data_IF_841305343417
#
_entry.id   IF_841305343417
#
_cell.length_a   1.000
_cell.length_b   1.000
_cell.length_c   1.000
_cell.angle_alpha   90.00
_cell.angle_beta   90.00
_cell.angle_gamma   90.00
#
_symmetry.space_group_name_H-M   'P 1'
#
loop_
_entity.id
_entity.type
_entity.pdbx_description
1 polymer ?
#
# COMPACT_ATOMS: atom_id res chain seq x y z
N UNK A 1 17.10 5.75 -61.75
CA UNK A 1 17.32 4.54 -60.34
C UNK A 1 18.43 5.26 -59.64
N UNK A 2 18.33 5.30 -58.58
CA UNK A 2 19.01 5.72 -57.32
C UNK A 2 18.13 6.20 -56.54
N UNK A 3 18.43 5.13 -55.29
CA UNK A 3 17.79 5.31 -53.94
C UNK A 3 18.08 6.47 -52.58
N UNK A 4 17.31 7.09 -52.27
CA UNK A 4 17.53 7.63 -51.00
C UNK A 4 16.76 7.60 -49.67
N UNK A 5 16.78 6.75 -48.99
CA UNK A 5 16.43 6.32 -47.78
C UNK A 5 16.48 7.62 -47.14
N UNK A 6 14.73 7.51 -46.68
CA UNK A 6 14.33 8.73 -45.50
C UNK A 6 15.01 8.13 -44.24
N UNK A 7 15.70 8.84 -43.45
CA UNK A 7 15.78 8.42 -41.99
C UNK A 7 15.11 8.42 -41.23
N UNK A 8 14.05 7.81 -40.75
CA UNK A 8 13.26 8.05 -39.66
C UNK A 8 14.37 7.80 -38.41
N UNK A 9 14.02 8.91 -38.06
CA UNK A 9 14.81 9.30 -36.40
C UNK A 9 13.27 8.61 -35.61
N UNK A 10 13.70 7.49 -35.34
CA UNK A 10 12.30 7.35 -34.07
C UNK A 10 13.25 8.02 -32.63
N UNK A 11 12.47 8.72 -32.29
CA UNK A 11 12.32 9.41 -31.02
C UNK A 11 12.49 8.10 -29.76
N UNK A 12 13.11 7.05 -29.72
CA UNK A 12 13.15 6.63 -28.30
C UNK A 12 13.27 7.61 -26.92
N UNK A 13 11.86 7.51 -26.87
CA UNK A 13 11.87 8.47 -25.24
C UNK A 13 12.32 7.18 -24.16
N UNK A 14 13.79 7.57 -24.04
CA UNK A 14 14.36 6.53 -22.47
C UNK A 14 13.54 7.15 -21.81
N UNK A 15 12.43 7.02 -21.13
CA UNK A 15 11.92 7.05 -19.83
C UNK A 15 13.17 6.40 -18.52
N UNK A 16 13.73 7.31 -18.44
CA UNK A 16 14.37 6.36 -17.31
C UNK A 16 14.14 5.84 -15.89
N UNK A 17 13.34 4.53 -15.83
CA UNK A 17 13.40 3.94 -14.93
C UNK A 17 13.95 4.65 -13.94
N UNK A 18 13.41 5.49 -13.46
CA UNK A 18 14.01 5.93 -11.74
C UNK A 18 13.66 4.31 -10.93
N UNK A 19 14.85 3.78 -10.56
CA UNK A 19 14.74 2.47 -9.57
C UNK A 19 13.77 2.64 -8.14
N UNK A 20 12.76 2.14 -8.22
CA UNK A 20 11.83 2.73 -7.00
C UNK A 20 12.58 1.45 -6.54
N UNK A 21 13.01 2.52 -4.91
CA UNK A 21 13.83 2.03 -4.38
C UNK A 21 12.63 1.92 -3.07
N UNK A 22 11.81 2.10 -2.97
CA UNK A 22 10.81 1.83 -2.10
C UNK A 22 10.53 0.64 -1.41
N UNK A 23 10.38 0.51 -0.05
CA UNK A 23 9.79 -1.14 0.50
C UNK A 23 8.41 -1.66 -0.07
N UNK A 24 7.36 -0.46 0.43
CA UNK A 24 5.91 -0.64 0.63
C UNK A 24 5.31 -0.28 -0.96
N UNK A 25 4.32 -0.86 -0.97
CA UNK A 25 3.32 -0.53 -2.00
C UNK A 25 3.29 0.99 -2.34
N UNK A 26 3.14 1.14 -3.53
CA UNK A 26 3.12 2.57 -4.33
C UNK A 26 2.19 2.23 -5.25
N UNK A 27 0.57 2.53 -5.39
CA UNK A 27 0.03 2.69 -6.52
C UNK A 27 -0.34 4.04 -6.78
N UNK A 28 -0.55 4.37 -7.96
CA UNK A 28 -1.19 5.73 -8.34
C UNK A 28 -2.53 5.60 -9.00
N UNK A 29 -2.72 4.16 -9.79
CA UNK A 29 -3.68 3.93 -10.67
C UNK A 29 -4.35 2.70 -10.72
N UNK A 30 -5.68 2.28 -10.36
CA UNK A 30 -6.12 1.18 -10.84
C UNK A 30 -7.08 1.07 -11.72
N UNK A 31 -6.67 -0.01 -12.69
CA UNK A 31 -7.47 0.24 -13.83
C UNK A 31 -8.84 -0.50 -13.15
N UNK A 32 -10.06 -0.05 -13.98
CA UNK A 32 -11.15 -0.38 -14.19
C UNK A 32 -11.86 -1.21 -14.98
N UNK A 33 -11.70 -2.34 -15.38
CA UNK A 33 -11.58 -3.42 -17.09
C UNK A 33 -13.39 -3.95 -17.00
N UNK A 34 -13.86 -3.88 -18.28
CA UNK A 34 -15.47 -4.35 -18.65
C UNK A 34 -15.47 -5.85 -17.80
N UNK A 35 -16.53 -5.88 -16.86
CA UNK A 35 -16.69 -7.37 -16.84
C UNK A 35 -16.33 -8.25 -17.57
N UNK A 36 -16.55 -9.56 -17.63
CA UNK A 36 -16.04 -10.72 -18.57
C UNK A 36 -17.75 -10.85 -19.02
N UNK A 37 -18.25 -10.99 -18.14
CA UNK A 37 -20.36 -11.45 -18.51
C UNK A 37 -20.86 -10.54 -16.91
N UNK A 38 -22.25 -11.90 -16.80
CA UNK A 38 -22.81 -11.21 -15.35
C UNK A 38 -21.62 -11.35 -14.24
N UNK A 39 -21.56 -10.86 -13.16
CA UNK A 39 -21.65 -10.59 -12.06
C UNK A 39 -22.25 -11.10 -10.77
N UNK A 40 -22.10 -12.17 -9.81
CA UNK A 40 -22.70 -12.53 -8.98
C UNK A 40 -22.14 -11.97 -7.69
N UNK A 41 -22.79 -10.95 -6.80
CA UNK A 41 -21.83 -10.26 -5.55
C UNK A 41 -21.86 -11.75 -4.72
N UNK A 42 -21.43 -12.67 -4.69
CA UNK A 42 -21.15 -13.54 -3.61
C UNK A 42 -20.11 -14.08 -2.75
N UNK A 43 -18.89 -13.72 -2.93
CA UNK A 43 -17.66 -12.94 -2.12
C UNK A 43 -16.70 -14.28 -3.17
N UNK A 44 -17.10 -14.69 -4.34
CA UNK A 44 -16.34 -15.53 -5.50
C UNK A 44 -15.55 -14.64 -6.47
N UNK A 45 -14.71 -14.87 -6.94
CA UNK A 45 -13.93 -14.55 -8.10
C UNK A 45 -14.10 -15.66 -9.73
N UNK A 46 -15.13 -16.02 -9.33
CA UNK A 46 -15.24 -17.22 -11.03
C UNK A 46 -15.64 -16.11 -11.92
N UNK A 47 -16.21 -15.63 -11.98
CA UNK A 47 -16.59 -14.34 -12.96
C UNK A 47 -16.07 -13.14 -12.76
N UNK A 48 -14.92 -13.41 -12.50
CA UNK A 48 -14.22 -12.01 -12.30
C UNK A 48 -12.96 -11.93 -13.47
N UNK A 49 -12.55 -10.67 -14.22
CA UNK A 49 -11.16 -10.68 -14.70
C UNK A 49 -10.21 -10.15 -13.81
N UNK A 50 -9.51 -10.61 -13.25
CA UNK A 50 -8.14 -10.29 -11.68
C UNK A 50 -7.32 -9.99 -12.24
N UNK A 51 -7.20 -9.44 -13.82
CA UNK A 51 -6.07 -9.26 -14.77
C UNK A 51 -5.42 -7.53 -14.04
N UNK A 52 -5.98 -6.97 -13.80
CA UNK A 52 -5.96 -5.85 -13.44
C UNK A 52 -5.68 -5.34 -11.72
N UNK A 53 -5.56 -6.25 -11.25
CA UNK A 53 -5.38 -6.37 -9.88
C UNK A 53 -4.45 -5.58 -9.30
N UNK A 54 -4.22 -4.43 -8.38
CA UNK A 54 -3.30 -3.75 -7.94
C UNK A 54 -3.26 -4.66 -6.47
N UNK A 55 -1.68 -4.68 -6.15
CA UNK A 55 -1.33 -5.10 -5.08
C UNK A 55 -0.57 -4.26 -3.60
N UNK A 56 -1.56 -4.29 -2.63
CA UNK A 56 -1.07 -3.28 -1.57
C UNK A 56 -0.49 -3.83 -0.45
N UNK A 57 0.42 -3.35 -0.10
CA UNK A 57 1.24 -3.94 1.18
C UNK A 57 2.17 -3.16 1.94
N UNK A 58 2.54 -3.06 3.16
CA UNK A 58 3.49 -2.25 3.90
C UNK A 58 4.97 -2.95 3.43
N UNK A 59 4.95 -4.11 4.02
CA UNK A 59 6.28 -4.80 3.81
C UNK A 59 5.90 -6.18 2.67
N UNK A 60 7.10 -6.44 2.16
CA UNK A 60 6.97 -7.43 1.07
C UNK A 60 7.11 -9.03 2.09
N UNK A 61 7.61 -8.83 3.41
CA UNK A 61 7.79 -9.91 3.79
C UNK A 61 6.27 -10.61 4.84
N UNK A 62 5.33 -9.15 5.13
CA UNK A 62 4.26 -9.28 5.31
C UNK A 62 2.97 -10.26 4.54
N UNK A 63 3.27 -10.00 3.20
CA UNK A 63 2.38 -10.01 2.35
C UNK A 63 1.67 -11.08 2.24
N UNK A 64 1.66 -12.46 3.07
CA UNK A 64 1.14 -13.57 2.81
C UNK A 64 0.05 -13.71 4.50
N UNK A 65 0.28 -12.46 4.67
CA UNK A 65 -0.77 -11.91 6.35
C UNK A 65 -1.37 -10.77 6.53
N UNK A 66 -0.94 -9.56 5.57
CA UNK A 66 -1.20 -8.19 6.18
C UNK A 66 -1.03 -7.63 4.83
N UNK A 67 -1.72 -7.93 3.39
CA UNK A 67 -2.41 -7.75 1.90
C UNK A 67 -3.31 -7.62 1.69
N UNK A 68 -3.54 -6.78 0.76
CA UNK A 68 -4.47 -6.39 0.43
C UNK A 68 -4.53 -6.42 -1.53
N UNK A 69 -5.22 -7.38 -1.94
CA UNK A 69 -5.57 -7.31 -3.61
C UNK A 69 -6.64 -6.60 -4.23
N UNK A 70 -7.00 -5.25 -4.67
CA UNK A 70 -7.89 -4.77 -5.04
C UNK A 70 -8.27 -4.55 -6.73
N UNK A 71 -9.05 -5.12 -6.75
CA UNK A 71 -9.55 -5.56 -8.51
C UNK A 71 -10.94 -4.51 -8.57
N UNK A 72 -11.35 -4.06 -9.59
CA UNK A 72 -12.05 -3.11 -10.06
C UNK A 72 -12.37 -4.11 -11.76
N UNK A 73 -13.76 -4.01 -11.72
CA UNK A 73 -14.98 -3.80 -13.34
C UNK A 73 -15.63 -3.21 -13.29
N UNK A 74 -16.47 -2.95 -14.62
CA UNK A 74 -17.56 -2.28 -15.04
C UNK A 74 -18.43 -2.97 -15.83
N UNK A 75 -19.48 -2.25 -15.76
CA UNK A 75 -20.25 -2.43 -16.92
C UNK A 75 -21.70 -1.09 -17.17
N UNK A 76 -22.86 -1.28 -18.05
CA UNK A 76 -23.60 -0.10 -18.02
C UNK A 76 -24.23 0.31 -16.70
N UNK A 77 -23.83 -0.96 -15.58
CA UNK A 77 -24.84 -1.06 -14.30
C UNK A 77 -24.10 -0.06 -13.05
N UNK A 78 -23.19 -0.41 -13.31
CA UNK A 78 -21.88 0.33 -11.88
C UNK A 78 -20.45 -0.39 -12.28
N UNK A 79 -19.82 -0.13 -11.41
CA UNK A 79 -18.56 -0.43 -10.88
C UNK A 79 -18.68 -1.55 -9.78
N UNK A 80 -18.38 -2.88 -9.77
CA UNK A 80 -17.89 -4.04 -8.96
C UNK A 80 -16.38 -4.10 -8.34
N UNK A 81 -16.47 -4.27 -7.18
CA UNK A 81 -15.23 -3.70 -6.10
C UNK A 81 -14.98 -5.27 -5.54
N UNK A 82 -13.52 -5.76 -5.71
CA UNK A 82 -13.23 -6.54 -4.95
C UNK A 82 -11.99 -6.46 -4.67
N UNK A 83 -12.07 -6.72 -3.01
CA UNK A 83 -10.99 -7.10 -2.20
C UNK A 83 -10.48 -8.40 -1.56
N UNK A 84 -9.16 -8.96 -1.79
CA UNK A 84 -8.69 -9.88 -1.42
C UNK A 84 -7.86 -9.86 -0.48
N UNK A 85 -8.26 -9.91 0.75
CA UNK A 85 -7.17 -9.98 1.81
C UNK A 85 -6.48 -10.98 2.31
N UNK A 86 -5.28 -11.15 2.68
CA UNK A 86 -4.55 -11.86 3.25
C UNK A 86 -4.88 -11.43 4.79
N UNK A 87 -5.19 -12.41 6.02
CA UNK A 87 -5.38 -11.84 6.90
C UNK A 87 -5.46 -12.69 8.15
N UNK A 88 -4.33 -13.09 8.96
CA UNK A 88 -3.86 -14.05 10.04
C UNK A 88 -5.57 -13.76 10.95
N UNK A 89 -6.63 -13.41 10.82
CA UNK A 89 -8.00 -12.92 11.72
C UNK A 89 -9.04 -12.75 10.81
N UNK A 90 -9.61 -13.68 9.82
CA UNK A 90 -10.68 -13.21 8.48
C UNK A 90 -11.30 -12.61 9.30
N UNK A 91 -12.00 -11.58 9.00
CA UNK A 91 -13.46 -11.29 8.72
C UNK A 91 -14.10 -10.63 10.04
N UNK A 92 -13.29 -9.95 11.25
CA UNK A 92 -13.81 -9.63 12.84
C UNK A 92 -13.46 -8.18 12.64
N UNK A 93 -14.88 -7.73 13.23
CA UNK A 93 -14.82 -6.45 13.22
C UNK A 93 -16.65 -6.12 14.25
N UNK A 94 -16.30 -5.59 15.57
CA UNK A 94 -17.48 -6.08 16.33
C UNK A 94 -18.56 -4.45 16.02
N UNK A 95 -18.31 -3.93 15.13
CA UNK A 95 -19.11 -2.84 14.39
C UNK A 95 -20.44 -3.06 13.96
N UNK A 96 -21.56 -2.59 14.35
CA UNK A 96 -22.65 -2.50 13.63
C UNK A 96 -22.53 -2.04 12.64
N UNK A 97 -23.46 -2.01 11.50
CA UNK A 97 -23.74 -1.50 10.12
C UNK A 97 -24.00 0.17 9.95
N UNK A 98 -24.62 0.68 11.30
CA UNK A 98 -24.94 2.40 11.69
C UNK A 98 -23.69 3.03 12.16
N UNK A 99 -23.04 2.31 12.65
CA UNK A 99 -21.80 2.70 13.38
C UNK A 99 -20.70 2.91 12.30
N UNK A 100 -20.47 4.16 11.49
CA UNK A 100 -19.56 4.96 10.24
C UNK A 100 -18.17 5.30 11.37
N UNK A 101 -18.35 5.61 12.17
CA UNK A 101 -17.19 6.77 13.27
C UNK A 101 -16.21 5.58 13.46
N UNK A 102 -16.73 4.46 13.76
CA UNK A 102 -16.04 3.09 14.40
C UNK A 102 -15.34 1.74 13.67
N UNK A 103 -16.27 1.90 12.88
CA UNK A 103 -16.33 0.80 11.78
C UNK A 103 -14.75 0.46 11.36
N UNK A 104 -13.81 1.57 11.23
CA UNK A 104 -12.63 1.55 10.59
C UNK A 104 -11.51 0.61 11.90
N UNK A 105 -12.39 0.62 12.84
CA UNK A 105 -11.40 0.05 14.28
C UNK A 105 -10.71 -1.78 14.28
N UNK A 106 -10.96 -2.09 13.12
CA UNK A 106 -10.61 -3.73 13.11
C UNK A 106 -10.63 -3.78 11.07
N UNK A 107 -11.18 -5.16 10.93
CA UNK A 107 -11.26 -5.28 9.67
C UNK A 107 -11.96 -4.70 8.60
N UNK A 108 -11.85 -3.50 8.06
CA UNK A 108 -12.35 -2.94 7.05
C UNK A 108 -11.56 -2.84 6.01
N UNK A 109 -12.27 -2.46 4.63
CA UNK A 109 -12.06 -1.71 3.67
C UNK A 109 -12.56 -0.35 3.39
N UNK A 110 -11.63 0.88 3.85
CA UNK A 110 -12.62 1.87 3.20
C UNK A 110 -11.66 2.70 1.93
N UNK A 111 -12.72 2.86 1.05
CA UNK A 111 -12.44 3.63 -0.60
C UNK A 111 -12.78 5.31 -0.12
N UNK A 112 -11.56 5.79 -0.49
CA UNK A 112 -11.87 6.42 -0.80
C UNK A 112 -12.46 7.63 -1.87
N UNK A 113 -13.18 7.86 -2.52
CA UNK A 113 -13.61 8.02 -3.87
C UNK A 113 -14.21 9.51 -4.21
N UNK A 114 -13.94 10.27 -5.55
CA UNK A 114 -15.01 11.05 -6.02
C UNK A 114 -14.90 11.16 -7.24
N UNK A 115 -16.44 10.63 -7.42
CA UNK A 115 -16.59 10.84 -8.67
C UNK A 115 -17.30 12.22 -9.12
N UNK A 116 -16.93 12.39 -10.68
CA UNK A 116 -17.39 13.89 -11.14
C UNK A 116 -16.36 14.78 -10.63
N UNK A 117 -15.02 14.86 -10.24
CA UNK A 117 -14.25 15.50 -9.26
C UNK A 117 -14.20 17.33 -10.19
N UNK A 118 -13.84 18.42 -9.30
CA UNK A 118 -14.50 19.40 -10.04
C UNK A 118 -14.82 19.58 -10.86
N UNK A 119 -16.59 19.02 -11.08
CA UNK A 119 -17.10 19.74 -11.57
C UNK A 119 -18.58 19.94 -9.91
N UNK A 120 -19.47 20.04 -10.97
CA UNK A 120 -20.63 20.87 -9.87
C UNK A 120 -21.59 19.63 -9.48
N UNK A 121 -21.24 18.71 -9.96
CA UNK A 121 -21.70 17.31 -9.54
C UNK A 121 -20.71 15.90 -9.00
N UNK A 122 -19.58 16.77 -8.37
CA UNK A 122 -18.70 16.24 -7.38
C UNK A 122 -19.33 15.39 -5.86
N UNK A 123 -18.86 14.43 -6.20
CA UNK A 123 -19.52 13.50 -5.29
C UNK A 123 -18.37 12.76 -4.07
N UNK A 124 -18.12 13.49 -3.32
CA UNK A 124 -17.26 12.51 -2.18
C UNK A 124 -17.85 11.76 -1.44
N UNK A 125 -17.23 10.26 -1.86
CA UNK A 125 -18.19 8.94 -1.11
C UNK A 125 -16.70 8.24 -0.08
N UNK A 126 -17.22 8.80 1.18
CA UNK A 126 -16.23 7.48 1.72
C UNK A 126 -17.13 5.88 2.06
N UNK A 127 -16.83 5.32 1.37
CA UNK A 127 -17.38 3.57 1.29
C UNK A 127 -16.58 3.14 2.36
N UNK A 128 -16.97 2.59 3.51
CA UNK A 128 -16.63 1.12 4.37
C UNK A 128 -17.38 0.03 4.13
N UNK A 129 -16.43 -0.70 3.73
CA UNK A 129 -16.76 -2.35 3.40
C UNK A 129 -16.02 -3.64 4.58
N UNK A 130 -16.82 -4.23 5.39
CA UNK A 130 -16.48 -5.07 6.32
C UNK A 130 -17.68 -6.00 6.37
N UNK A 131 -16.89 -7.46 7.56
CA UNK A 131 -18.27 -7.95 8.04
C UNK A 131 -18.21 -7.75 9.39
N UNK A 132 -19.01 -7.79 9.60
CA UNK A 132 -19.56 -7.77 10.97
C UNK A 132 -19.53 -8.42 11.49
N UNK A 133 -18.61 -9.28 13.04
CA UNK A 133 -19.10 -10.19 13.65
C UNK A 133 -19.78 -10.05 14.65
N UNK A 134 -20.12 -8.56 15.09
CA UNK A 134 -20.98 -8.64 15.92
C UNK A 134 -23.08 -9.39 15.49
N UNK A 135 -22.88 -8.45 13.93
CA UNK A 135 -24.56 -8.95 13.34
C UNK A 135 -24.08 -10.11 12.27
N UNK A 136 -23.01 -10.71 11.90
CA UNK A 136 -23.09 -12.45 11.68
C UNK A 136 -23.39 -11.85 9.87
N UNK A 137 -22.92 -10.75 9.61
CA UNK A 137 -23.58 -10.43 7.86
C UNK A 137 -22.13 -9.15 7.30
N UNK A 138 -21.91 -8.93 6.19
CA UNK A 138 -21.70 -8.00 5.33
C UNK A 138 -21.87 -6.58 5.80
N UNK A 139 -21.62 -5.25 4.94
CA UNK A 139 -22.12 -3.94 5.48
C UNK A 139 -20.97 -3.39 4.24
N UNK A 140 -21.44 -2.69 3.74
CA UNK A 140 -21.06 -1.52 2.88
C UNK A 140 -22.15 -0.10 3.30
N UNK A 141 -21.40 0.70 4.03
CA UNK A 141 -21.57 1.83 4.71
C UNK A 141 -20.96 3.49 4.06
N UNK A 142 -22.16 3.86 3.72
CA UNK A 142 -21.05 5.40 2.67
C UNK A 142 -21.70 6.47 4.20
N UNK A 143 -20.60 7.29 4.04
CA UNK A 143 -20.02 8.81 4.21
C UNK A 143 -20.22 9.94 3.52
N UNK A 144 -20.92 10.91 3.25
CA UNK A 144 -20.81 11.51 2.39
C UNK A 144 -19.76 13.03 2.30
N UNK A 145 -19.15 13.22 1.70
CA UNK A 145 -17.86 14.86 2.15
C UNK A 145 -17.32 14.75 2.97
N UNK A 146 -16.94 15.83 3.39
CA UNK A 146 -16.13 15.89 4.34
C UNK A 146 -16.69 15.35 6.31
N UNK A 147 -15.69 15.55 7.17
CA UNK A 147 -15.76 15.76 8.10
C UNK A 147 -16.50 16.25 9.40
N UNK A 148 -16.26 17.52 8.94
CA UNK A 148 -16.59 19.03 9.49
C UNK A 148 -17.90 19.65 9.00
N UNK A 149 -18.55 19.47 10.37
CA UNK A 149 -19.95 20.47 10.05
C UNK A 149 -19.92 21.83 9.72
N UNK A 150 -18.78 22.38 10.56
CA UNK A 150 -18.07 23.89 10.60
C UNK A 150 -16.75 24.13 10.18
N UNK A 151 -16.45 25.41 9.53
CA UNK A 151 -15.36 25.58 9.46
C UNK A 151 -13.84 25.54 10.66
N UNK A 152 -12.88 25.48 10.59
CA UNK A 152 -11.99 25.64 8.96
C UNK A 152 -12.24 23.73 8.44
N UNK A 153 -12.87 23.22 7.72
CA UNK A 153 -12.33 22.23 6.49
C UNK A 153 -11.13 21.70 6.56
N UNK A 154 -10.45 20.67 6.80
CA UNK A 154 -9.93 20.04 6.11
C UNK A 154 -9.89 20.16 4.28
N UNK A 155 -9.67 19.18 3.54
CA UNK A 155 -9.38 19.16 1.94
C UNK A 155 -10.40 18.70 1.64
N UNK A 156 -11.36 17.48 3.01
CA UNK A 156 -12.58 16.86 2.16
C UNK A 156 -13.92 17.90 2.06
N UNK A 157 -13.50 19.27 2.34
CA UNK A 157 -14.74 20.07 2.89
C UNK A 157 -15.36 20.19 3.98
N UNK A 158 -16.96 20.66 3.88
CA UNK A 158 -17.95 20.43 4.68
C UNK A 158 -18.40 18.77 4.88
N UNK A 159 -19.10 18.39 5.90
CA UNK A 159 -20.26 17.46 5.98
C UNK A 159 -21.09 17.67 5.03
N UNK A 160 -21.98 16.66 4.37
CA UNK A 160 -22.82 17.22 3.19
C UNK A 160 -24.56 16.06 3.92
N UNK A 161 -24.65 16.50 4.83
CA UNK A 161 -25.78 15.88 5.12
C UNK A 161 -27.72 16.18 4.36
N UNK A 162 -27.32 17.12 3.70
CA UNK A 162 -28.35 17.14 2.47
C UNK A 162 -28.31 15.82 1.51
N UNK A 163 -26.57 15.38 1.40
CA UNK A 163 -26.43 14.01 0.80
C UNK A 163 -27.10 12.67 1.06
N UNK A 164 -26.63 12.59 2.55
CA UNK A 164 -26.76 11.63 3.00
C UNK A 164 -28.67 11.19 3.03
N UNK A 165 -29.31 12.18 3.28
CA UNK A 165 -30.36 12.59 3.14
C UNK A 165 -31.44 12.09 1.67
N UNK A 166 -30.32 12.41 0.53
CA UNK A 166 -30.77 12.05 -0.86
C UNK A 166 -30.75 10.88 -1.50
N UNK A 167 -29.26 10.56 -0.34
CA UNK A 167 -28.76 9.19 -1.14
C UNK A 167 -28.76 7.72 -0.30
N UNK A 168 -28.60 7.77 0.78
CA UNK A 168 -29.12 7.00 2.36
C UNK A 168 -27.73 6.83 2.55
N UNK A 169 -27.06 5.99 3.53
CA UNK A 169 -25.74 5.91 4.15
C UNK A 169 -25.50 4.74 3.63
N UNK A 170 -26.64 3.86 2.63
CA UNK A 170 -26.04 2.15 2.28
C UNK A 170 -25.85 2.42 0.76
N UNK A 171 -25.35 1.91 -0.35
CA UNK A 171 -26.19 1.91 -1.32
C UNK A 171 -27.56 0.72 -1.99
N UNK A 172 -27.79 0.35 -0.63
CA UNK A 172 -28.51 -1.11 -0.90
C UNK A 172 -29.76 -0.63 -2.12
N UNK A 173 -30.54 0.22 -1.59
CA UNK A 173 -31.53 1.01 -1.99
C UNK A 173 -31.86 1.13 -3.61
N UNK A 174 -30.39 1.23 -3.96
CA UNK A 174 -29.87 1.69 -5.46
C UNK A 174 -29.47 0.48 -6.10
N UNK A 175 -29.83 -1.06 -5.54
CA UNK A 175 -28.94 -2.18 -6.06
C UNK A 175 -28.03 -2.35 -5.25
N UNK A 176 -27.23 -1.82 -4.71
CA UNK A 176 -26.09 -2.31 -4.33
C UNK A 176 -25.89 -3.18 -3.34
N UNK A 177 -25.25 -4.46 -3.70
CA UNK A 177 -25.06 -5.01 -2.84
C UNK A 177 -23.27 -5.19 -2.11
N UNK A 178 -23.17 -6.45 -0.71
CA UNK A 178 -22.01 -6.35 -0.78
C UNK A 178 -21.93 -8.01 -0.41
N UNK A 179 -20.66 -8.77 -0.64
CA UNK A 179 -20.78 -9.96 0.01
C UNK A 179 -19.07 -10.32 0.87
N UNK A 180 -19.26 -11.53 1.48
CA UNK A 180 -17.81 -12.28 2.11
C UNK A 180 -17.81 -13.37 1.96
N UNK A 181 -16.35 -13.67 1.47
CA UNK A 181 -16.10 -15.63 1.47
C UNK A 181 -14.72 -15.57 2.05
N UNK A 182 -14.81 -16.55 3.22
CA UNK A 182 -13.33 -17.06 3.59
C UNK A 182 -12.72 -17.85 2.88
N UNK A 183 -11.52 -17.68 3.01
CA UNK A 183 -11.04 -18.64 1.76
C UNK A 183 -10.87 -19.72 2.68
N UNK A 184 -11.15 -20.83 1.56
CA UNK A 184 -10.06 -22.64 2.28
C UNK A 184 -9.34 -22.77 3.21
N UNK A 185 -8.20 -22.12 3.14
CA UNK A 185 -7.29 -21.93 4.12
C UNK A 185 -6.93 -21.36 5.60
N UNK A 186 -8.32 -20.51 5.50
CA UNK A 186 -8.60 -19.45 6.79
C UNK A 186 -7.48 -18.33 6.75
N UNK A 187 -6.42 -18.16 5.95
CA UNK A 187 -5.56 -16.96 5.83
C UNK A 187 -5.72 -16.03 5.14
N UNK A 188 -7.23 -15.44 5.03
CA UNK A 188 -7.59 -14.73 4.32
C UNK A 188 -9.62 -14.68 3.62
N UNK A 189 -10.00 -13.77 3.28
CA UNK A 189 -11.09 -13.74 2.86
C UNK A 189 -11.03 -13.05 1.36
N UNK A 190 -12.09 -13.11 0.69
CA UNK A 190 -12.52 -12.22 -0.30
C UNK A 190 -13.77 -11.20 0.15
N UNK A 191 -13.76 -9.94 -0.05
CA UNK A 191 -15.01 -8.74 0.27
C UNK A 191 -14.98 -8.44 -1.50
N UNK A 192 -16.22 -8.92 -1.72
CA UNK A 192 -17.03 -8.31 -2.92
C UNK A 192 -18.11 -7.22 -2.53
N UNK A 193 -18.32 -6.17 -3.69
CA UNK A 193 -19.62 -5.27 -3.78
C UNK A 193 -19.71 -4.46 -5.16
N UNK A 194 -20.96 -4.28 -4.95
CA UNK A 194 -21.07 -3.72 -6.62
C UNK A 194 -21.76 -2.37 -6.16
N UNK A 195 -21.52 -1.61 -6.63
CA UNK A 195 -21.40 0.44 -6.31
C UNK A 195 -22.47 0.90 -8.01
N UNK A 196 -23.29 0.95 -7.91
CA UNK A 196 -24.30 1.26 -8.81
C UNK A 196 -24.25 3.05 -9.43
N UNK A 197 -24.14 2.86 -10.61
CA UNK A 197 -23.95 4.36 -11.55
C UNK A 197 -25.00 5.61 -10.55
N UNK A 198 -26.08 5.13 -10.36
CA UNK A 198 -27.32 5.63 -10.31
C UNK A 198 -27.45 6.26 -8.38
N UNK A 199 -26.60 5.57 -7.56
CA UNK A 199 -25.97 6.29 -6.35
C UNK A 199 -24.43 7.05 -6.48
N UNK A 200 -23.56 6.13 -7.08
CA UNK A 200 -22.03 6.23 -7.47
C UNK A 200 -21.81 8.29 -8.18
N UNK A 201 -23.02 8.19 -8.80
CA UNK A 201 -22.78 9.65 -10.02
C UNK A 201 -24.43 10.35 -9.69
N UNK A 202 -24.17 11.96 -9.78
CA UNK A 202 -25.40 12.79 -9.64
C UNK A 202 -26.60 12.25 -11.11
N UNK A 203 -26.14 12.55 -12.10
CA UNK A 203 -26.48 12.01 -13.36
C UNK A 203 -27.05 10.72 -13.53
N UNK A 204 -25.90 9.69 -12.54
CA UNK A 204 -26.53 8.00 -12.85
C UNK A 204 -25.74 7.09 -14.26
N UNK A 205 -24.98 8.36 -14.85
CA UNK A 205 -24.67 7.82 -16.20
C UNK A 205 -23.10 6.95 -15.99
N UNK A 206 -23.11 5.86 -17.21
CA UNK A 206 -21.87 5.60 -16.96
C UNK A 206 -20.62 6.40 -17.19
N UNK A 207 -19.56 6.05 -16.83
CA UNK A 207 -18.32 6.70 -16.76
C UNK A 207 -18.07 5.18 -18.44
N UNK A 208 -17.53 6.27 -19.50
CA UNK A 208 -16.81 5.87 -20.44
C UNK A 208 -15.69 5.08 -20.25
N UNK A 209 -14.88 3.81 -21.26
CA UNK A 209 -13.07 3.82 -21.47
C UNK A 209 -12.51 5.15 -21.37
N UNK A 210 -11.52 5.41 -21.02
CA UNK A 210 -10.40 6.35 -21.05
C UNK A 210 -11.05 7.77 -19.88
N UNK A 211 -12.33 7.33 -19.31
CA UNK A 211 -12.97 8.41 -18.37
C UNK A 211 -12.59 8.10 -17.05
N UNK A 212 -12.28 8.68 -15.93
CA UNK A 212 -11.53 8.09 -14.78
C UNK A 212 -12.40 8.78 -13.29
N UNK A 213 -11.78 8.15 -12.00
CA UNK A 213 -12.52 8.92 -11.02
C UNK A 213 -11.77 9.09 -9.80
N UNK A 214 -11.67 9.45 -9.06
CA UNK A 214 -10.68 9.62 -8.22
C UNK A 214 -10.81 8.36 -7.29
N UNK A 215 -9.31 7.75 -6.66
CA UNK A 215 -9.75 6.51 -5.88
C UNK A 215 -8.87 6.17 -5.02
N UNK A 216 -8.64 6.54 -3.50
CA UNK A 216 -7.75 6.33 -2.65
C UNK A 216 -8.22 4.68 -1.86
N UNK A 217 -7.49 3.72 -1.48
CA UNK A 217 -7.24 2.53 -0.98
C UNK A 217 -7.12 2.96 0.95
N UNK A 218 -7.73 2.61 1.66
CA UNK A 218 -7.39 2.31 2.76
C UNK A 218 -7.10 0.83 3.71
N UNK A 219 -6.99 0.22 3.79
CA UNK A 219 -7.22 -1.48 4.34
C UNK A 219 -6.72 -1.67 5.91
N UNK A 220 -7.50 -1.70 6.79
CA UNK A 220 -7.16 -2.32 7.72
C UNK A 220 -7.93 -3.87 8.13
N UNK A 221 -6.78 -4.78 9.32
CA UNK A 221 -6.99 -5.17 9.82
C UNK A 221 -7.11 -5.24 11.28
N UNK A 222 -8.41 -6.08 11.96
CA UNK A 222 -8.76 -6.10 13.58
C UNK A 222 -7.40 -6.92 14.33
N UNK A 223 -7.76 -7.23 16.13
CA UNK A 223 -7.44 -8.17 16.22
C UNK A 223 -8.54 -9.43 16.20
N UNK A 224 -8.26 -10.26 17.14
CA UNK A 224 -8.83 -11.46 17.40
C UNK A 224 -10.45 -11.33 17.59
N UNK A 225 -10.92 -10.38 18.62
CA UNK A 225 -11.96 -10.11 18.82
C UNK A 225 -12.53 -8.96 18.28
N UNK A 226 -11.84 -8.49 17.44
CA UNK A 226 -12.89 -7.38 16.02
C UNK A 226 -12.88 -6.16 16.66
N UNK A 227 -12.41 -5.84 17.77
CA UNK A 227 -12.61 -4.37 18.74
C UNK A 227 -11.55 -3.36 18.33
N UNK A 228 -10.71 -3.65 17.88
CA UNK A 228 -9.35 -3.20 17.59
C UNK A 228 -8.06 -2.79 16.69
N UNK A 229 -7.81 -1.79 16.00
CA UNK A 229 -6.60 -2.36 14.62
C UNK A 229 -5.27 -3.17 15.10
N UNK A 230 -5.09 -3.99 14.78
CA UNK A 230 -4.00 -4.74 14.53
C UNK A 230 -2.80 -4.91 13.51
N UNK A 231 -3.22 -3.77 12.06
CA UNK A 231 -2.35 -3.27 10.82
C UNK A 231 -3.12 -2.74 10.28
N UNK A 232 -2.66 -1.56 9.27
CA UNK A 232 -3.18 -0.97 8.52
C UNK A 232 -2.34 -0.58 7.49
N UNK A 233 -2.99 -0.40 6.32
CA UNK A 233 -1.95 0.50 5.16
C UNK A 233 -3.20 1.39 4.52
N UNK A 234 -2.19 2.38 3.74
CA UNK A 234 -2.72 3.34 3.12
C UNK A 234 -2.14 3.45 1.62
N UNK A 235 -2.83 3.00 0.45
CA UNK A 235 -2.57 2.90 -1.09
C UNK A 235 -3.50 3.66 -1.74
N UNK A 236 -3.49 3.77 -3.21
CA UNK A 236 -4.31 4.64 -4.15
C UNK A 236 -3.15 5.97 -3.88
N UNK A 237 -2.49 6.67 -3.84
CA UNK A 237 -2.37 8.07 -3.40
C UNK A 237 -1.08 8.56 -5.19
N UNK A 238 -1.27 10.14 -4.69
CA UNK A 238 -0.83 10.76 -6.21
C UNK A 238 1.23 10.62 -5.87
N UNK A 239 1.30 10.69 -4.59
CA UNK A 239 2.77 10.72 -4.50
C UNK A 239 3.19 10.72 -2.78
N UNK A 240 4.43 10.39 -3.05
CA UNK A 240 4.68 9.93 -1.33
C UNK A 240 4.83 11.29 -0.05
N UNK A 241 4.47 12.25 -0.47
CA UNK A 241 4.34 13.43 0.52
C UNK A 241 2.88 13.77 1.07
N UNK A 242 1.86 12.04 0.23
CA UNK A 242 0.48 12.30 0.87
C UNK A 242 0.37 11.98 2.06
N UNK A 243 -0.40 12.56 3.37
CA UNK A 243 -0.58 11.84 4.93
C UNK A 243 -1.27 10.72 4.39
N UNK A 244 -0.42 9.79 5.16
CA UNK A 244 -1.21 8.24 4.57
C UNK A 244 -1.10 7.78 6.43
N UNK A 245 -1.27 8.88 7.18
CA UNK A 245 -1.84 8.29 8.79
C UNK A 245 -2.90 9.18 8.71
N UNK A 246 -3.47 10.37 8.13
CA UNK A 246 -4.97 10.77 7.56
C UNK A 246 -5.31 11.04 6.77
N UNK A 247 -5.37 9.82 5.67
CA UNK A 247 -5.42 9.58 4.41
C UNK A 247 -6.80 10.08 3.94
N UNK A 248 -8.03 10.05 5.28
CA UNK A 248 -9.39 10.28 4.64
C UNK A 248 -9.41 11.97 4.56
N UNK A 249 -8.66 12.16 4.94
CA UNK A 249 -8.78 13.88 4.41
C UNK A 249 -7.69 14.60 3.45
N UNK A 250 -6.74 13.53 3.00
CA UNK A 250 -5.83 13.77 2.18
C UNK A 250 -6.52 14.06 0.30
N UNK A 251 -7.69 14.65 0.17
CA UNK A 251 -8.34 14.27 -1.32
C UNK A 251 -7.70 14.37 -1.99
N UNK A 252 -6.62 15.40 -2.05
CA UNK A 252 -5.63 15.69 -2.78
C UNK A 252 -4.70 15.16 -3.61
N UNK A 253 -4.40 14.36 -2.31
CA UNK A 253 -3.30 12.93 -2.60
C UNK A 253 -4.27 11.76 -3.17
N UNK A 254 -5.24 12.11 -2.96
CA UNK A 254 -5.90 10.11 -3.33
C UNK A 254 -5.50 10.33 -5.34
N UNK A 255 -5.18 9.19 -5.41
CA UNK A 255 -4.72 7.85 -6.76
C UNK A 255 -6.20 7.96 -7.47
N UNK A 256 -6.24 7.73 -8.80
CA UNK A 256 -7.07 7.68 -9.53
C UNK A 256 -7.71 5.80 -9.99
N UNK A 257 -8.85 5.76 -10.28
CA UNK A 257 -9.42 4.74 -11.02
C UNK A 257 -10.17 5.25 -12.57
N UNK A 258 -8.91 4.12 -13.09
CA UNK A 258 -9.33 4.33 -15.02
C UNK A 258 -10.18 3.62 -15.75
N UNK A 259 -11.16 3.80 -16.51
CA UNK A 259 -12.32 3.10 -17.12
C UNK A 259 -11.50 2.31 -18.03
N UNK A 260 -10.70 1.37 -18.17
CA UNK A 260 -10.25 0.40 -19.27
C UNK A 260 -11.50 -0.07 -20.44
N UNK A 261 -10.57 -0.12 -21.80
CA UNK A 261 -11.73 -0.50 -22.21
C UNK A 261 -11.71 -1.91 -23.09
N UNK A 262 -10.81 -2.70 -22.40
CA UNK A 262 -10.57 -4.02 -22.18
C UNK A 262 -10.10 -4.72 -20.99
N UNK A 263 -10.19 -6.05 -20.54
CA UNK A 263 -9.59 -7.14 -19.99
C UNK A 263 -8.25 -6.99 -20.08
N UNK A 264 -7.79 -8.76 -19.59
CA UNK A 264 -6.44 -9.32 -19.73
C UNK A 264 -5.56 -8.62 -19.78
N UNK A 265 -5.08 -7.53 -18.95
CA UNK A 265 -4.15 -7.11 -18.74
C UNK A 265 -3.22 -7.87 -17.66
N UNK A 266 -1.78 -6.87 -17.97
CA UNK A 266 -0.51 -7.59 -17.11
C UNK A 266 -0.35 -7.01 -16.08
N UNK A 267 -1.52 -6.71 -15.52
CA UNK A 267 -0.97 -5.85 -14.02
C UNK A 267 -1.03 -6.77 -12.70
N UNK A 268 -1.42 -7.53 -12.51
CA UNK A 268 -0.82 -8.36 -11.86
C UNK A 268 0.46 -9.30 -12.05
N UNK A 269 0.74 -9.26 -12.72
CA UNK A 269 2.34 -10.44 -13.09
C UNK A 269 2.82 -9.04 -12.79
N UNK A 270 3.01 -8.14 -13.33
CA UNK A 270 3.77 -6.69 -13.29
C UNK A 270 4.04 -6.60 -11.30
N UNK A 271 3.24 -6.54 -10.74
CA UNK A 271 2.99 -6.35 -9.57
C UNK A 271 3.41 -7.71 -8.39
N UNK A 272 3.38 -8.97 -8.95
CA UNK A 272 3.97 -9.94 -8.37
C UNK A 272 5.53 -9.90 -8.97
N UNK A 273 6.16 -9.33 -9.98
CA UNK A 273 7.08 -9.20 -10.36
C UNK A 273 7.82 -8.05 -9.57
N UNK A 274 7.67 -7.15 -9.40
CA UNK A 274 7.62 -6.23 -8.58
C UNK A 274 7.87 -6.32 -6.93
N UNK A 275 7.04 -7.12 -6.15
CA UNK A 275 6.74 -7.76 -4.73
C UNK A 275 8.55 -8.33 -4.68
N UNK A 276 8.43 -9.13 -5.41
CA UNK A 276 9.66 -10.47 -5.78
C UNK A 276 10.87 -9.80 -6.17
N UNK A 277 11.22 -8.53 -6.67
CA UNK A 277 12.21 -7.12 -6.96
C UNK A 277 12.28 -7.01 -5.33
N UNK A 278 11.33 -6.63 -5.02
CA UNK A 278 11.40 -5.71 -3.25
C UNK A 278 11.67 -6.63 -2.56
N UNK A 279 11.11 -8.09 -2.37
CA UNK A 279 11.26 -8.89 -1.44
C UNK A 279 13.08 -9.66 -1.41
N UNK A 280 13.65 -9.36 -2.68
CA UNK A 280 15.20 -10.07 -2.37
C UNK A 280 15.53 -8.95 -1.88
N UNK A 281 15.39 -7.52 -2.07
CA UNK A 281 16.28 -6.45 -1.52
C UNK A 281 16.36 -6.64 0.12
N UNK A 282 15.05 -7.36 0.21
CA UNK A 282 14.78 -7.65 2.20
C UNK A 282 15.71 -8.50 2.61
N UNK A 283 15.39 -9.66 1.83
CA UNK A 283 16.71 -11.11 1.70
C UNK A 283 17.98 -10.69 2.05
N UNK A 284 18.34 -9.59 1.11
CA UNK A 284 19.72 -8.35 1.43
C UNK A 284 19.85 -7.48 2.67
N UNK A 285 18.83 -7.21 2.81
CA UNK A 285 18.69 -6.53 4.28
C UNK A 285 18.99 -7.38 5.75
N UNK A 286 18.36 -8.91 5.74
CA UNK A 286 18.77 -9.95 6.78
C UNK A 286 20.64 -9.60 6.71
N UNK A 287 20.93 -9.46 5.83
CA UNK A 287 22.49 -8.87 5.52
C UNK A 287 22.69 -7.26 5.96
N UNK A 288 22.01 -6.69 5.88
CA UNK A 288 21.93 -5.18 6.75
C UNK A 288 21.87 -4.92 8.07
N UNK A 289 22.10 -5.84 8.78
CA UNK A 289 22.17 -5.28 10.05
C UNK A 289 22.66 -3.78 10.39
N UNK A 290 21.81 -3.14 11.52
CA UNK A 290 22.48 -1.98 12.01
C UNK A 290 23.81 -2.17 12.82
N UNK A 291 24.39 -1.38 12.49
CA UNK A 291 25.63 -1.33 13.14
C UNK A 291 25.29 -1.09 15.21
N UNK A 292 25.76 -2.20 15.43
CA UNK A 292 25.51 -2.56 16.83
C UNK A 292 26.51 -1.45 18.00
N UNK A 293 25.37 -1.04 18.78
CA UNK A 293 25.53 -0.21 20.02
C UNK A 293 26.25 -1.37 21.02
N UNK A 294 26.88 -1.17 21.62
CA UNK A 294 27.15 -2.37 22.80
C UNK A 294 28.00 -2.53 23.80
N UNK A 295 28.30 -2.58 24.96
CA UNK A 295 28.68 -2.52 25.97
C UNK A 295 29.84 -3.16 25.63
N UNK A 296 30.69 -2.88 26.25
CA UNK A 296 32.47 -3.82 26.24
C UNK A 296 32.37 -4.94 26.93
N UNK A 297 31.82 -6.43 26.92
CA UNK A 297 31.43 -6.68 27.70
C UNK A 297 30.92 -7.89 27.05
N UNK A 298 32.08 -9.56 27.76
CA UNK A 298 31.66 -11.11 27.28
C UNK A 298 31.80 -11.34 25.71
N UNK A 299 31.01 -11.81 25.58
CA UNK A 299 31.12 -12.54 23.44
C UNK A 299 30.74 -10.76 23.06
N UNK A 300 30.28 -9.63 23.70
CA UNK A 300 30.22 -8.53 22.31
C UNK A 300 31.64 -8.03 22.36
N UNK A 301 32.37 -8.07 23.47
CA UNK A 301 33.71 -7.51 23.36
C UNK A 301 34.68 -8.44 22.30
N UNK A 302 34.13 -9.42 22.37
CA UNK A 302 35.26 -10.67 21.15
C UNK A 302 34.42 -10.33 19.16
N UNK A 303 33.29 -9.99 19.45
CA UNK A 303 32.73 -9.62 18.34
C UNK A 303 32.68 -8.25 17.64
N UNK A 304 32.73 -7.62 18.28
CA UNK A 304 32.36 -6.09 18.08
C UNK A 304 33.60 -4.94 18.16
N UNK A 305 33.91 -4.31 17.35
CA UNK A 305 35.74 -3.53 17.64
C UNK A 305 34.59 -2.18 17.31
N UNK A 306 34.95 -1.09 17.81
CA UNK A 306 34.47 0.11 17.73
C UNK A 306 34.97 0.87 16.26
N UNK A 307 33.73 1.63 15.53
CA UNK A 307 33.95 1.99 14.51
C UNK A 307 34.86 2.81 14.49
N UNK A 308 35.68 3.29 12.95
CA UNK A 308 36.74 3.71 12.75
C UNK A 308 36.87 4.49 11.26
N UNK A 309 35.85 4.70 10.94
CA UNK A 309 35.74 5.35 9.86
C UNK A 309 36.68 5.54 8.28
N UNK A 310 37.57 6.08 9.60
CA UNK A 310 39.53 7.53 8.90
C UNK A 310 40.15 5.84 8.11
N UNK A 311 39.72 5.21 9.26
CA UNK A 311 41.26 3.59 8.96
C UNK A 311 40.66 2.85 8.43
N UNK A 312 39.08 3.32 7.91
CA UNK A 312 38.59 1.87 7.74
C UNK A 312 38.32 0.08 8.33
N UNK A 313 37.92 0.28 9.58
CA UNK A 313 38.32 -0.24 10.96
C UNK A 313 36.94 -0.61 11.67
N UNK A 314 36.77 -1.82 12.15
CA UNK A 314 35.48 -1.78 13.58
C UNK A 314 33.88 -2.10 12.91
N UNK A 315 33.32 -2.24 13.59
CA UNK A 315 31.87 -2.89 13.05
C UNK A 315 30.60 -2.67 13.85
N UNK A 316 30.93 -2.00 15.30
CA UNK A 316 29.78 -1.22 15.56
C UNK A 316 30.77 -0.02 16.63
N UNK A 317 29.08 -0.01 17.67
CA UNK A 317 30.07 1.20 18.70
C UNK A 317 29.96 1.16 20.18
N UNK A 318 31.36 0.38 20.26
CA UNK A 318 31.80 0.04 21.80
C UNK A 318 31.73 1.06 23.11
N UNK A 319 31.01 1.31 23.65
CA UNK A 319 31.54 1.66 24.91
C UNK A 319 31.60 0.83 26.04
N UNK A 320 32.90 1.60 27.10
CA UNK A 320 33.80 0.79 27.98
C UNK A 320 32.67 0.90 29.63
N UNK A 321 32.28 1.93 29.76
CA UNK A 321 31.42 2.25 30.83
C UNK A 321 30.25 1.75 31.35
N UNK A 322 29.39 1.06 32.11
CA UNK A 322 28.32 0.81 32.15
C UNK A 322 27.03 1.69 33.24
N UNK A 323 27.12 2.84 32.14
CA UNK A 323 26.48 4.07 33.24
C UNK A 323 25.47 4.97 31.58
N UNK A 324 24.49 5.74 32.10
CA UNK A 324 24.17 6.44 31.36
C UNK A 324 24.52 7.19 30.21
N UNK A 325 25.65 7.49 30.83
CA UNK A 325 27.22 9.04 29.71
C UNK A 325 27.11 7.92 28.70
N UNK A 326 27.90 6.66 29.48
CA UNK A 326 29.01 5.43 28.19
C UNK A 326 27.48 5.25 27.37
N UNK A 327 26.63 4.86 27.47
CA UNK A 327 25.44 4.67 26.66
C UNK A 327 25.73 5.60 25.14
N UNK A 328 25.02 7.02 26.51
CA UNK A 328 24.85 8.08 25.46
C UNK A 328 25.96 8.33 24.68
N UNK A 329 27.03 8.87 25.06
CA UNK A 329 28.32 8.57 24.11
C UNK A 329 28.32 7.58 23.04
N UNK A 330 28.35 6.20 23.14
CA UNK A 330 27.85 5.15 22.15
C UNK A 330 27.07 6.13 20.88
N UNK A 331 25.36 5.99 21.53
CA UNK A 331 25.13 6.63 20.36
C UNK A 331 24.96 8.20 19.96
N UNK A 332 26.06 8.62 20.65
CA UNK A 332 26.40 10.13 19.78
C UNK A 332 27.44 9.38 18.36
N UNK A 333 28.46 8.60 18.68
CA UNK A 333 28.99 8.43 18.03
C UNK A 333 28.63 7.68 16.81
N UNK A 334 27.03 6.87 17.22
CA UNK A 334 26.50 6.52 15.51
C UNK A 334 25.66 7.37 15.33
N UNK A 335 25.21 8.37 15.64
CA UNK A 335 24.15 9.69 15.30
C UNK A 335 25.79 10.41 14.34
N UNK A 336 26.94 10.25 14.52
CA UNK A 336 27.56 11.04 14.26
C UNK A 336 27.83 10.08 12.79
N UNK A 337 28.32 8.92 12.41
CA UNK A 337 28.20 8.00 11.59
C UNK A 337 26.81 8.54 10.23
N UNK A 338 25.78 8.06 11.17
CA UNK A 338 24.41 8.59 10.52
C UNK A 338 25.02 9.52 9.46
N UNK A 339 24.93 11.08 10.22
CA UNK A 339 25.46 12.28 9.54
C UNK A 339 26.30 12.62 8.47
N UNK A 340 26.79 11.31 8.01
CA UNK A 340 27.85 11.37 7.13
C UNK A 340 27.19 11.49 5.96
N UNK A 341 28.33 11.33 4.78
CA UNK A 341 27.27 11.49 3.57
C UNK A 341 27.15 9.85 3.15
N UNK A 342 25.90 9.98 2.39
CA UNK A 342 25.40 8.74 1.88
C UNK A 342 26.59 7.70 1.45
N UNK A 343 27.06 8.20 0.78
CA UNK A 343 28.17 7.50 -0.01
C UNK A 343 29.31 6.99 0.94
N UNK A 344 29.43 7.76 1.70
CA UNK A 344 30.81 7.44 2.76
C UNK A 344 30.35 6.39 3.66
N UNK A 345 29.10 6.40 4.43
CA UNK A 345 27.99 5.86 5.55
C UNK A 345 28.06 4.45 4.45
N UNK A 346 27.61 4.29 3.44
CA UNK A 346 27.26 3.03 2.94
C UNK A 346 28.54 2.34 2.50
N UNK A 347 29.76 2.68 1.91
CA UNK A 347 31.09 2.24 1.90
C UNK A 347 31.31 1.50 2.96
N UNK A 348 30.86 2.39 4.70
CA UNK A 348 31.76 1.66 5.52
C UNK A 348 30.78 0.56 5.82
N UNK A 349 29.87 0.80 5.61
CA UNK A 349 28.39 -0.47 5.78
C UNK A 349 28.88 -1.60 4.97
N UNK A 350 29.06 -1.69 3.89
CA UNK A 350 28.97 -2.69 3.04
C UNK A 350 30.82 -3.09 3.06
N UNK A 351 31.27 -2.81 3.44
CA UNK A 351 32.95 -3.20 3.71
C UNK A 351 32.34 -4.40 5.05
N UNK A 352 31.68 -3.73 6.19
CA UNK A 352 31.52 -4.17 7.29
C UNK A 352 30.38 -5.68 7.13
N UNK A 353 29.49 -6.07 5.96
CA UNK A 353 29.04 -6.98 6.01
C UNK A 353 29.75 -8.11 5.08
N UNK A 354 30.29 -7.93 4.24
CA UNK A 354 31.48 -8.35 3.25
C UNK A 354 32.25 -9.37 4.55
N UNK A 355 32.67 -8.69 5.92
CA UNK A 355 33.65 -9.03 6.70
C UNK A 355 32.81 -10.03 7.49
N UNK A 356 31.70 -9.36 8.02
CA UNK A 356 30.44 -10.32 8.53
C UNK A 356 30.31 -12.03 8.09
N UNK A 357 30.06 -11.89 6.69
CA UNK A 357 30.15 -12.55 5.41
C UNK A 357 31.38 -13.56 5.66
N UNK A 358 31.92 -13.21 4.99
CA UNK A 358 33.82 -14.11 5.00
C UNK A 358 34.14 -14.65 6.04
N UNK A 359 33.27 -14.35 7.54
CA UNK A 359 32.91 -15.54 8.86
C UNK A 359 32.14 -16.15 9.18
N UNK A 360 31.17 -16.41 8.00
CA UNK A 360 30.18 -17.52 8.38
C UNK A 360 30.20 -18.40 7.42
N UNK A 361 29.52 -19.96 8.53
CA UNK A 361 29.88 -20.99 7.52
C UNK A 361 28.86 -21.55 6.89
N UNK A 362 27.77 -20.51 6.26
CA UNK A 362 26.83 -20.79 5.95
C UNK A 362 27.02 -19.56 4.37
N UNK A 363 26.24 -20.43 3.28
CA UNK A 363 26.56 -19.54 2.08
C UNK A 363 26.07 -17.85 1.98
N UNK A 364 26.61 -17.13 1.42
CA UNK A 364 26.70 -15.97 1.54
C UNK A 364 25.45 -14.77 1.17
N UNK A 365 24.42 -14.04 1.54
CA UNK A 365 23.14 -13.22 0.99
C UNK A 365 24.32 -12.44 0.04
N UNK A 366 23.44 -11.75 -1.29
CA UNK A 366 24.13 -10.78 -2.31
C UNK A 366 24.61 -9.51 -1.22
N UNK A 367 25.38 -8.97 -1.39
CA UNK A 367 25.83 -7.65 -1.26
C UNK A 367 25.05 -6.29 -1.70
N UNK A 368 24.85 -5.63 -1.37
CA UNK A 368 23.56 -4.69 -1.86
C UNK A 368 24.04 -3.46 -3.20
N UNK A 369 22.63 -3.60 -4.03
CA UNK A 369 23.58 -2.53 -5.50
C UNK A 369 24.36 -1.82 -4.93
N UNK A 370 24.44 -0.78 -4.39
CA UNK A 370 25.37 -0.07 -4.20
C UNK A 370 26.81 -0.44 -3.41
N UNK A 371 26.92 -1.66 -3.13
CA UNK A 371 28.30 -2.53 -3.36
C UNK A 371 28.47 -3.11 -4.95
N UNK A 372 28.09 -3.44 -5.71
CA UNK A 372 28.28 -3.68 -7.16
C UNK A 372 28.78 -3.13 -7.40
N UNK A 373 28.96 -1.55 -7.53
CA UNK A 373 29.53 -0.63 -8.47
C UNK A 373 31.42 -1.20 -8.12
N UNK A 374 32.32 -1.70 -9.02
CA UNK A 374 33.46 -1.46 -9.17
C UNK A 374 34.36 -0.33 -9.41
N UNK A 375 35.10 0.49 -8.51
CA UNK A 375 35.78 1.82 -9.13
C UNK A 375 36.20 1.33 -11.02
N UNK A 376 35.81 2.15 -11.53
CA UNK A 376 36.45 2.48 -12.79
C UNK A 376 37.57 2.92 -12.75
N UNK A 377 38.50 2.05 -13.41
CA UNK A 377 40.60 2.24 -13.35
C UNK A 377 40.53 3.67 -13.66
#
# INVERSE_FOLDING_TARGET
MKLRTLLLVGSALLMAAHADDRTMSFNTEIQVVPAPGAVVIDGQTADWDLSAGVWSYNDPTLVERYSVWTHLMWDGKGVYFLARYHDPTPMRNDTAGKDFAVSWRADCYQARVIFDDATPDEHILHVNMYYSSSDGRPYMIVKHGGFRAQPPYDATGPDRPDQLERWGATMAEHGGAVATAPWPDGKGYNLEAFWPWTYCRTGGQPLAAGQSFVFGIEAMWGNADGTMLAHRLADGITDDTVNRIFMFRARTGWGKAVIAAKGGLAVVENQVALHKARLKRFADYDTYGSLPIVHDTGGLHDTVTHLDCNANQGNGFVFKFFDPLGLYWAIQQAMNFYQLPKDERNKQICRIMREATATRSRPAATPPASCTTAPSN
#
